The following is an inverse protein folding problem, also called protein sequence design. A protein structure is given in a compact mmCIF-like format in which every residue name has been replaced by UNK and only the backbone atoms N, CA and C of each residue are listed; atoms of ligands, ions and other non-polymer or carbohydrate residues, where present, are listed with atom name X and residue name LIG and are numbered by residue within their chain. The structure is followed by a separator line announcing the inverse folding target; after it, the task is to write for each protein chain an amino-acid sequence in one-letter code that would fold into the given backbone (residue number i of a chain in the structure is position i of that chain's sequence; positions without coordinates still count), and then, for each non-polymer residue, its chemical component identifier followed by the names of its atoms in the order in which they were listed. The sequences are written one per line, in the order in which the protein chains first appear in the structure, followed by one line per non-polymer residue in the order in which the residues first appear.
data_IF_341655198974
#
_entry.id   IF_341655198974
#
_cell.length_a   1.000
_cell.length_b   1.000
_cell.length_c   1.000
_cell.angle_alpha   90.00
_cell.angle_beta   90.00
_cell.angle_gamma   90.00
#
_symmetry.space_group_name_H-M   'P 1'
#
loop_
_entity.id
_entity.type
_entity.pdbx_description
1 polymer ?
#
# COMPACT_ATOMS: atom_id res chain seq x y z
N UNK A 1 -11.57 63.74 5.90
CA UNK A 1 -10.41 63.43 5.27
C UNK A 1 -10.38 61.99 5.11
N UNK A 2 -11.24 61.18 4.26
CA UNK A 2 -11.22 59.72 4.08
C UNK A 2 -9.59 59.17 3.61
N UNK A 3 -9.23 57.79 4.51
CA UNK A 3 -8.33 57.07 3.87
C UNK A 3 -8.81 55.43 3.21
N UNK A 4 -9.03 55.23 2.03
CA UNK A 4 -9.49 54.22 1.42
C UNK A 4 -8.45 53.25 1.32
N UNK A 5 -8.62 52.05 2.09
CA UNK A 5 -7.31 51.11 2.36
C UNK A 5 -8.35 50.20 0.92
N UNK A 6 -6.88 49.86 0.21
CA UNK A 6 -7.76 48.65 -0.95
C UNK A 6 -7.26 47.41 -0.31
N UNK A 7 -8.07 46.30 0.13
CA UNK A 7 -7.99 45.05 -0.14
C UNK A 7 -8.09 44.13 -1.11
N UNK A 8 -6.29 44.19 -1.79
CA UNK A 8 -6.61 43.37 -2.62
C UNK A 8 -6.91 41.97 -2.20
N UNK A 9 -7.90 41.40 -2.84
CA UNK A 9 -8.40 39.96 -2.45
C UNK A 9 -7.91 39.04 -4.22
N UNK A 10 -7.40 38.50 -3.15
CA UNK A 10 -6.45 36.88 -4.34
C UNK A 10 -8.00 36.53 -4.52
N UNK A 11 -8.58 36.46 -5.64
CA UNK A 11 -9.77 35.30 -6.06
C UNK A 11 -8.92 33.92 -5.78
N UNK A 12 -9.23 32.94 -5.25
CA UNK A 12 -8.65 31.62 -5.38
C UNK A 12 -9.74 31.03 -6.70
N UNK A 13 -8.33 30.97 -7.55
CA UNK A 13 -8.95 30.18 -8.82
C UNK A 13 -9.96 28.57 -8.29
N UNK A 14 -10.79 28.66 -8.55
CA UNK A 14 -11.95 27.35 -8.10
C UNK A 14 -11.44 26.72 -9.19
N UNK A 15 -10.85 25.43 -9.78
CA UNK A 15 -10.83 24.41 -10.13
C UNK A 15 -12.39 24.35 -11.20
N UNK A 16 -12.47 24.99 -12.33
CA UNK A 16 -13.54 24.33 -13.23
C UNK A 16 -13.99 23.29 -13.59
N UNK A 17 -15.00 23.10 -13.90
CA UNK A 17 -15.89 21.97 -14.55
C UNK A 17 -14.65 20.71 -15.10
N UNK A 18 -14.61 19.71 -14.86
CA UNK A 18 -13.78 18.82 -15.88
C UNK A 18 -13.46 19.14 -17.65
N UNK A 19 -12.82 19.68 -17.91
CA UNK A 19 -12.89 19.26 -19.35
C UNK A 19 -13.19 18.23 -19.77
N UNK A 20 -14.12 18.13 -20.94
CA UNK A 20 -14.76 16.70 -21.76
C UNK A 20 -13.16 16.34 -22.32
N UNK A 21 -12.60 15.63 -21.84
CA UNK A 21 -11.82 14.75 -22.00
C UNK A 21 -12.68 13.56 -23.51
N UNK A 22 -12.30 14.10 -24.87
CA UNK A 22 -12.26 13.46 -25.82
C UNK A 22 -11.50 12.39 -26.01
N UNK A 23 -10.98 11.61 -25.12
CA UNK A 23 -10.47 10.23 -24.78
C UNK A 23 -10.97 9.34 -25.37
N UNK A 24 -10.22 7.98 -26.04
CA UNK A 24 -11.44 6.87 -25.69
C UNK A 24 -11.19 6.23 -24.78
N UNK A 25 -12.53 5.64 -24.16
CA UNK A 25 -12.63 4.85 -23.34
C UNK A 25 -11.60 3.91 -22.91
N UNK A 26 -10.37 3.63 -22.09
CA UNK A 26 -9.68 2.10 -21.74
C UNK A 26 -10.31 1.70 -21.02
N UNK A 27 -10.33 0.03 -21.14
CA UNK A 27 -10.71 -0.81 -19.89
C UNK A 27 -9.43 -1.27 -19.19
N UNK A 28 -9.44 -0.92 -17.85
CA UNK A 28 -7.91 -1.32 -17.40
C UNK A 28 -8.54 -2.18 -16.99
N UNK A 29 -7.94 -3.56 -16.61
CA UNK A 29 -7.38 -4.42 -15.11
C UNK A 29 -6.10 -4.08 -14.15
N UNK A 30 -6.67 -3.76 -13.40
CA UNK A 30 -5.41 -3.44 -12.20
C UNK A 30 -5.12 -5.07 -11.36
N UNK A 31 -3.82 -5.07 -11.32
CA UNK A 31 -3.65 -6.48 -10.56
C UNK A 31 -2.16 -6.11 -9.68
N UNK A 32 -2.62 -6.18 -8.24
CA UNK A 32 -1.84 -5.51 -7.01
C UNK A 32 -2.18 -6.87 -6.18
N UNK A 33 -1.28 -6.94 -5.18
CA UNK A 33 -1.36 -8.01 -3.91
C UNK A 33 -2.31 -8.40 -3.57
N UNK A 34 -2.91 -9.35 -3.05
CA UNK A 34 -3.99 -9.97 -2.40
C UNK A 34 -4.59 -8.61 -1.74
N UNK A 35 -5.89 -8.23 -1.42
CA UNK A 35 -6.40 -7.05 -0.37
C UNK A 35 -7.05 -8.09 0.78
N UNK A 36 -6.42 -8.05 1.89
CA UNK A 36 -7.34 -8.62 2.75
C UNK A 36 -7.13 -7.86 4.05
N UNK A 37 -5.47 -7.74 4.79
CA UNK A 37 -5.42 -7.26 6.25
C UNK A 37 -4.36 -5.78 6.04
N UNK A 38 -4.29 -5.26 5.11
CA UNK A 38 -3.00 -4.03 4.96
C UNK A 38 -3.94 -2.63 4.40
N UNK A 39 -4.07 -1.61 5.34
CA UNK A 39 -4.69 -0.90 4.64
C UNK A 39 -4.42 -0.58 3.64
N UNK A 40 -2.76 -0.01 3.53
CA UNK A 40 -2.26 0.74 2.30
C UNK A 40 -2.10 -0.17 1.32
N UNK A 41 -2.24 -1.46 0.89
CA UNK A 41 -2.24 -1.86 0.37
C UNK A 41 -3.76 -2.05 -0.05
N UNK A 42 -4.72 -1.72 0.46
CA UNK A 42 -6.52 -1.47 -0.04
C UNK A 42 -6.05 0.05 -0.56
N UNK A 43 -5.99 0.91 0.21
CA UNK A 43 -5.95 2.41 -0.12
C UNK A 43 -4.89 2.90 -1.47
N UNK A 44 -3.50 2.22 -1.77
CA UNK A 44 -3.22 2.32 -2.76
C UNK A 44 -4.35 1.88 -4.18
N UNK A 45 -4.71 0.54 -3.68
CA UNK A 45 -5.03 0.43 -4.58
C UNK A 45 -6.61 1.09 -5.09
N UNK A 46 -7.20 1.56 -4.24
CA UNK A 46 -8.42 2.56 -4.12
C UNK A 46 -7.99 3.46 -4.79
N UNK A 47 -6.85 4.16 -4.46
CA UNK A 47 -6.14 5.61 -5.54
C UNK A 47 -6.11 5.21 -6.65
N UNK A 48 -5.31 4.25 -6.97
CA UNK A 48 -5.15 3.92 -8.65
C UNK A 48 -6.65 4.17 -9.43
N UNK A 49 -7.07 3.46 -9.06
CA UNK A 49 -8.71 2.71 -9.27
C UNK A 49 -9.60 4.91 -9.78
N UNK A 50 -9.38 5.42 -8.28
CA UNK A 50 -9.97 6.40 -8.12
C UNK A 50 -9.24 7.83 -9.42
N UNK A 51 -7.88 7.42 -9.38
CA UNK A 51 -7.04 8.78 -10.79
C UNK A 51 -7.55 7.81 -12.26
N UNK A 52 -7.35 6.74 -12.34
CA UNK A 52 -8.43 5.96 -13.49
C UNK A 52 -9.56 6.38 -14.13
N UNK A 53 -10.27 6.18 -13.29
CA UNK A 53 -11.85 6.87 -13.43
C UNK A 53 -11.57 8.09 -13.73
N UNK A 54 -11.29 9.06 -12.87
CA UNK A 54 -10.81 10.45 -13.01
C UNK A 54 -10.68 10.91 -14.26
N UNK A 55 -9.48 9.84 -14.89
CA UNK A 55 -9.21 10.23 -16.45
C UNK A 55 -10.10 9.46 -17.44
N UNK A 56 -11.34 9.23 -17.13
CA UNK A 56 -12.69 8.90 -18.00
C UNK A 56 -12.08 7.57 -17.81
N UNK A 57 -11.60 6.36 -17.90
CA UNK A 57 -11.97 5.00 -18.19
C UNK A 57 -12.24 4.08 -17.04
N UNK A 58 -12.83 3.03 -17.95
CA UNK A 58 -13.19 1.81 -16.95
C UNK A 58 -12.28 1.19 -16.55
N UNK A 59 -12.48 0.61 -14.97
CA UNK A 59 -11.17 -0.10 -14.68
C UNK A 59 -12.08 -1.57 -13.95
N UNK A 60 -10.87 -2.41 -13.53
CA UNK A 60 -11.55 -3.39 -12.93
C UNK A 60 -9.93 -4.07 -11.91
N UNK A 61 -10.26 -4.51 -10.84
CA UNK A 61 -9.45 -4.88 -10.00
C UNK A 61 -9.81 -6.09 -10.21
N UNK A 62 -8.35 -6.73 -10.35
CA UNK A 62 -8.17 -8.33 -10.86
C UNK A 62 -7.78 -8.75 -9.08
N UNK A 63 -8.54 -9.53 -8.62
CA UNK A 63 -8.22 -9.95 -7.13
C UNK A 63 -7.27 -11.52 -6.88
N UNK A 64 -6.42 -11.53 -8.03
CA UNK A 64 -5.25 -12.74 -7.46
C UNK A 64 -5.28 -12.91 -6.21
N UNK A 65 -5.44 -14.26 -5.82
CA UNK A 65 -5.35 -14.66 -4.46
C UNK A 65 -4.98 -15.88 -4.57
N UNK A 66 -3.63 -16.60 -3.00
CA UNK A 66 -3.67 -17.52 -3.12
C UNK A 66 -4.17 -18.95 -3.46
N UNK A 67 -3.58 -19.76 -3.94
CA UNK A 67 -4.78 -21.70 -4.40
C UNK A 67 -4.94 -21.69 -3.09
N UNK A 68 -6.66 -22.37 -3.25
CA UNK A 68 -6.76 -23.49 -2.09
C UNK A 68 -5.60 -24.57 -2.42
N UNK A 69 -5.34 -25.24 -0.83
CA UNK A 69 -4.34 -25.91 -0.40
C UNK A 69 -4.94 -27.29 -1.47
N UNK A 70 -4.88 -28.27 -2.08
CA UNK A 70 -5.41 -29.39 -2.38
C UNK A 70 -5.25 -30.12 -1.51
N UNK A 71 -6.77 -31.33 -2.06
CA UNK A 71 -6.88 -32.64 -1.03
C UNK A 71 -5.58 -33.77 -0.68
N UNK A 72 -4.39 -34.01 -1.68
CA UNK A 72 -3.24 -34.18 -1.75
C UNK A 72 -2.60 -33.77 -0.37
N UNK A 73 -2.40 -32.61 -0.37
CA UNK A 73 -1.90 -31.96 0.33
C UNK A 73 -1.94 -31.76 1.38
N UNK A 74 -3.15 -31.35 2.23
CA UNK A 74 -4.39 -31.72 3.29
C UNK A 74 -3.92 -33.41 4.08
N UNK A 75 -4.35 -33.87 2.99
CA UNK A 75 -3.92 -35.59 3.26
C UNK A 75 -2.91 -35.75 4.08
N UNK A 76 -1.25 -35.44 2.97
CA UNK A 76 -0.12 -35.61 3.69
C UNK A 76 0.14 -34.74 5.21
N UNK A 77 -0.20 -33.74 5.03
CA UNK A 77 -0.23 -32.96 6.24
C UNK A 77 -1.14 -33.58 7.54
N UNK A 78 -2.39 -33.95 7.54
CA UNK A 78 -2.69 -35.18 8.31
C UNK A 78 -1.96 -36.09 9.36
N UNK A 79 -1.51 -36.75 8.12
CA UNK A 79 -0.10 -37.77 8.61
C UNK A 79 0.74 -36.92 9.21
N UNK A 80 1.66 -36.24 9.01
CA UNK A 80 2.55 -35.01 9.46
C UNK A 80 2.42 -34.79 10.94
N UNK A 81 0.90 -34.11 10.84
CA UNK A 81 0.42 -33.82 12.37
C UNK A 81 0.40 -34.72 13.43
N UNK A 82 -0.08 -36.07 12.93
CA UNK A 82 -0.09 -37.39 13.49
C UNK A 82 1.34 -38.04 14.47
N UNK A 83 2.18 -37.81 13.42
CA UNK A 83 3.23 -38.03 13.56
C UNK A 83 3.91 -37.10 14.96
N UNK A 84 3.59 -35.52 14.64
CA UNK A 84 3.63 -34.89 15.73
C UNK A 84 2.96 -35.05 17.24
N UNK A 85 1.36 -35.35 16.87
CA UNK A 85 0.92 -35.75 18.56
C UNK A 85 1.61 -37.08 18.89
N UNK A 86 2.02 -37.98 18.04
CA UNK A 86 2.73 -39.57 18.30
C UNK A 86 4.25 -39.20 19.40
N UNK A 87 4.61 -38.37 18.65
CA UNK A 87 6.12 -37.68 19.61
C UNK A 87 6.01 -37.11 20.72
N UNK A 88 4.66 -36.06 20.33
CA UNK A 88 4.74 -35.49 21.92
C UNK A 88 4.19 -36.08 22.80
N UNK A 89 2.85 -36.44 22.91
CA UNK A 89 2.52 -37.22 23.91
C UNK A 89 2.48 -39.13 24.16
N UNK A 90 2.89 -39.54 23.23
CA UNK A 90 3.41 -40.74 23.60
C UNK A 90 4.89 -41.03 24.02
N UNK A 91 6.03 -40.22 23.31
CA UNK A 91 7.14 -40.28 22.82
C UNK A 91 7.76 -39.07 24.12
N UNK A 92 6.79 -38.12 24.78
CA UNK A 92 7.59 -37.51 25.27
C UNK A 92 8.21 -35.92 25.12
N UNK A 93 8.18 -35.70 24.32
CA UNK A 93 8.84 -34.74 23.19
C UNK A 93 8.62 -33.58 23.84
N UNK A 94 8.57 -32.63 24.93
CA UNK A 94 7.75 -31.38 25.23
C UNK A 94 8.04 -30.14 23.94
N UNK A 95 8.63 -30.12 23.19
CA UNK A 95 9.50 -28.88 22.39
C UNK A 95 8.51 -29.55 20.78
N UNK A 96 7.80 -30.16 20.59
CA UNK A 96 7.22 -30.33 18.67
C UNK A 96 5.98 -29.52 18.92
N UNK A 97 5.99 -28.37 18.12
CA UNK A 97 5.03 -27.17 17.37
C UNK A 97 3.64 -28.34 16.99
N UNK A 98 2.80 -28.85 17.35
CA UNK A 98 1.28 -29.04 16.67
C UNK A 98 1.07 -28.09 15.61
N UNK A 99 1.35 -28.53 13.99
CA UNK A 99 0.80 -27.21 13.53
C UNK A 99 -0.41 -27.64 12.89
N UNK A 100 -1.51 -27.42 12.37
CA UNK A 100 -2.70 -27.40 11.48
C UNK A 100 -2.58 -27.98 10.66
N UNK A 101 -3.10 -29.14 10.55
CA UNK A 101 -3.54 -29.66 8.83
C UNK A 101 -3.53 -28.69 8.05
N UNK A 102 -4.59 -28.28 8.16
CA UNK A 102 -4.96 -27.21 7.20
C UNK A 102 -3.69 -25.71 7.40
N UNK A 103 -2.96 -25.78 5.75
CA UNK A 103 -1.58 -25.28 5.30
C UNK A 103 -2.05 -24.01 6.77
N UNK A 104 -0.93 -23.25 7.20
CA UNK A 104 -0.64 -22.45 8.11
C UNK A 104 -1.24 -20.95 6.92
N UNK A 105 -0.83 -20.73 6.03
CA UNK A 105 -1.17 -19.85 4.69
C UNK A 105 -2.74 -19.97 4.62
N UNK A 106 -3.65 -21.12 4.89
CA UNK A 106 -5.06 -21.11 4.47
C UNK A 106 -5.81 -20.90 5.82
N UNK A 107 -5.65 -20.91 6.98
CA UNK A 107 -6.00 -21.12 8.35
C UNK A 107 -5.49 -19.28 8.78
N UNK A 108 -3.82 -18.83 7.86
CA UNK A 108 -4.02 -17.63 8.41
C UNK A 108 -4.86 -17.01 7.38
N UNK A 109 -5.23 -17.10 6.34
CA UNK A 109 -5.75 -16.24 5.12
C UNK A 109 -7.21 -16.21 5.63
N UNK A 110 -7.98 -17.73 5.96
CA UNK A 110 -9.16 -17.43 6.94
C UNK A 110 -9.52 -16.86 8.10
N UNK A 111 -8.67 -16.97 8.99
CA UNK A 111 -8.98 -16.06 10.26
C UNK A 111 -8.91 -14.49 9.87
N UNK A 112 -7.86 -14.63 9.17
CA UNK A 112 -7.48 -13.00 8.12
C UNK A 112 -8.82 -12.30 7.89
N UNK A 113 -9.64 -13.58 7.31
CA UNK A 113 -11.09 -12.76 6.66
C UNK A 113 -12.16 -12.65 7.54
N UNK A 114 -11.77 -13.27 9.06
CA UNK A 114 -12.57 -13.00 9.95
C UNK A 114 -12.45 -12.07 10.41
N UNK A 115 -10.85 -11.78 11.24
CA UNK A 115 -10.61 -10.42 11.66
C UNK A 115 -10.41 -9.26 10.79
N UNK A 116 -10.70 -9.42 9.23
CA UNK A 116 -10.68 -8.21 8.34
C UNK A 116 -11.62 -7.78 7.47
N UNK A 117 -13.15 -8.34 8.56
CA UNK A 117 -14.25 -8.09 7.53
C UNK A 117 -14.51 -6.84 7.82
N UNK A 118 -14.70 -5.77 8.45
CA UNK A 118 -14.72 -4.24 8.06
C UNK A 118 -13.84 -3.69 6.98
N UNK A 119 -13.08 -4.66 7.01
CA UNK A 119 -11.74 -4.13 5.61
C UNK A 119 -12.44 -4.66 4.18
N UNK A 120 -12.82 -5.66 4.77
CA UNK A 120 -13.64 -6.76 2.85
C UNK A 120 -14.87 -5.42 3.19
N UNK A 121 -15.57 -4.76 3.97
CA UNK A 121 -17.08 -4.30 3.54
C UNK A 121 -16.20 -3.20 2.58
N UNK A 122 -15.11 -2.49 2.75
CA UNK A 122 -14.95 -1.32 2.11
C UNK A 122 -14.24 -2.02 1.22
N UNK A 123 -13.45 -2.91 1.04
CA UNK A 123 -13.04 -3.42 -0.77
C UNK A 123 -14.53 -3.28 -1.51
N UNK A 124 -15.35 -3.96 -1.16
CA UNK A 124 -16.17 -4.30 -1.59
C UNK A 124 -16.96 -3.45 -1.98
N UNK A 125 -17.56 -2.48 -1.40
CA UNK A 125 -18.28 -1.08 -1.18
C UNK A 125 -17.84 -0.05 -2.44
N UNK A 126 -16.23 0.06 -2.33
CA UNK A 126 -15.86 0.95 -3.22
C UNK A 126 -14.60 0.70 -4.27
N UNK A 127 -14.14 -0.61 -4.36
CA UNK A 127 -13.51 -1.31 -5.23
C UNK A 127 -14.40 -2.24 -6.53
N UNK A 128 -13.84 -1.66 -7.74
CA UNK A 128 -14.60 -2.97 -8.57
C UNK A 128 -13.69 -3.61 -9.32
N UNK A 129 -13.98 -4.95 -8.02
CA UNK A 129 -13.33 -5.88 -8.05
C UNK A 129 -13.73 -7.44 -8.39
N UNK A 130 -13.18 -7.94 -8.82
CA UNK A 130 -13.63 -9.40 -9.28
C UNK A 130 -13.97 -10.37 -8.61
N UNK A 131 -14.36 -11.54 -8.29
CA UNK A 131 -14.03 -12.71 -7.55
C UNK A 131 -12.94 -13.35 -6.96
N UNK A 132 -12.27 -13.89 -6.23
CA UNK A 132 -10.93 -14.26 -6.08
C UNK A 132 -11.09 -15.38 -7.11
N UNK A 133 -9.72 -14.88 -8.11
CA UNK A 133 -8.71 -15.54 -9.07
C UNK A 133 -7.37 -16.54 -8.09
N UNK A 134 -7.52 -17.19 -8.42
CA UNK A 134 -6.94 -18.76 -7.80
C UNK A 134 -5.55 -19.31 -8.48
N UNK A 135 -5.83 -19.06 -9.64
CA UNK A 135 -4.73 -19.65 -10.80
C UNK A 135 -4.88 -18.49 -11.84
N UNK A 136 -3.18 -19.07 -12.60
CA UNK A 136 -2.88 -17.97 -13.82
C UNK A 136 -3.96 -18.15 -14.85
N UNK A 137 -4.71 -19.58 -14.78
CA UNK A 137 -5.63 -19.93 -15.83
C UNK A 137 -6.82 -18.53 -15.47
N UNK A 138 -7.42 -18.86 -14.32
CA UNK A 138 -8.73 -17.61 -13.80
C UNK A 138 -8.38 -16.80 -14.08
N UNK A 139 -7.45 -15.98 -13.68
CA UNK A 139 -6.92 -14.82 -14.09
C UNK A 139 -6.90 -14.19 -16.04
N UNK A 140 -6.13 -15.57 -16.73
CA UNK A 140 -6.25 -15.16 -17.79
C UNK A 140 -7.71 -15.04 -18.69
N UNK A 141 -8.52 -16.37 -17.97
CA UNK A 141 -10.20 -16.22 -18.94
C UNK A 141 -10.61 -15.15 -18.02
N UNK A 142 -10.25 -14.29 -17.10
CA UNK A 142 -10.87 -13.35 -16.62
C UNK A 142 -10.64 -11.91 -17.43
N UNK A 143 -9.64 -11.79 -17.33
CA UNK A 143 -9.11 -10.47 -18.65
C UNK A 143 -9.60 -10.85 -20.18
N UNK A 144 -9.88 -11.81 -20.40
CA UNK A 144 -10.73 -12.17 -21.97
C UNK A 144 -12.42 -11.43 -21.54
N UNK A 145 -12.83 -12.41 -20.34
CA UNK A 145 -13.60 -11.69 -19.95
C UNK A 145 -14.06 -10.49 -19.98
N UNK A 146 -13.45 -10.00 -19.41
CA UNK A 146 -13.90 -8.29 -19.41
C UNK A 146 -13.32 -7.55 -20.20
N UNK A 147 -12.61 -8.21 -21.27
CA UNK A 147 -12.19 -7.61 -23.01
C UNK A 147 -10.97 -6.41 -22.49
N UNK A 148 -10.51 -6.52 -21.15
CA UNK A 148 -9.55 -5.23 -20.83
C UNK A 148 -8.31 -5.27 -22.07
N UNK A 149 -8.58 -3.61 -22.38
CA UNK A 149 -7.26 -3.10 -23.13
C UNK A 149 -5.97 -2.81 -22.57
N UNK A 150 -5.79 -2.70 -21.66
CA UNK A 150 -4.85 -2.27 -20.68
C UNK A 150 -4.79 -3.50 -19.99
N UNK A 151 -3.67 -3.85 -19.31
CA UNK A 151 -3.10 -4.28 -17.94
C UNK A 151 -2.19 -3.65 -16.88
N UNK A 152 -2.61 -2.89 -16.06
CA UNK A 152 -1.58 -2.33 -15.04
C UNK A 152 -1.28 -3.35 -13.98
N UNK A 153 0.55 -4.08 -13.80
CA UNK A 153 0.61 -3.75 -12.79
C UNK A 153 1.01 -3.37 -11.52
N UNK A 154 0.80 -3.24 -10.15
CA UNK A 154 1.26 -2.76 -8.85
C UNK A 154 -0.24 -1.70 -8.48
N UNK A 155 0.05 -0.93 -7.85
CA UNK A 155 1.45 -0.29 -7.03
C UNK A 155 1.32 -1.65 -5.89
N UNK A 156 2.23 -1.36 -4.76
CA UNK A 156 2.61 -2.41 -3.86
C UNK A 156 4.18 -3.55 -4.32
N UNK A 157 4.51 -3.98 -3.33
CA UNK A 157 5.43 -4.91 -3.65
C UNK A 157 5.33 -6.45 -4.46
N UNK A 158 4.65 -5.83 -5.64
CA UNK A 158 3.95 -6.99 -6.55
C UNK A 158 5.44 -7.72 -6.85
N UNK A 159 6.81 -7.22 -6.84
CA UNK A 159 7.94 -7.99 -7.08
C UNK A 159 8.58 -8.75 -6.35
N UNK A 160 8.31 -8.73 -4.83
CA UNK A 160 8.61 -9.10 -3.77
C UNK A 160 7.83 -11.22 -3.51
N UNK A 161 8.90 -11.76 -4.30
CA UNK A 161 8.31 -12.82 -4.55
C UNK A 161 7.55 -13.73 -3.35
N UNK A 162 7.96 -13.83 -1.58
CA UNK A 162 7.23 -13.96 -0.83
C UNK A 162 5.81 -13.55 -0.24
N UNK A 163 5.84 -12.33 -0.98
CA UNK A 163 3.96 -11.95 -1.68
C UNK A 163 3.01 -11.99 -2.02
N UNK A 164 4.17 -12.18 -3.40
CA UNK A 164 3.22 -12.82 -4.24
C UNK A 164 2.10 -14.48 -4.56
N UNK A 165 0.93 -14.12 -4.71
CA UNK A 165 0.60 -15.52 -4.82
C UNK A 165 1.28 -16.88 -6.25
N UNK A 166 1.73 -15.77 -7.01
CA UNK A 166 2.19 -16.24 -8.39
C UNK A 166 2.82 -15.88 -8.90
N UNK A 167 4.44 -14.81 -8.62
CA UNK A 167 5.14 -14.11 -9.35
C UNK A 167 5.16 -13.75 -10.38
N UNK A 168 5.47 -15.11 -11.79
CA UNK A 168 5.08 -14.44 -12.88
C UNK A 168 3.49 -13.78 -13.54
N UNK A 169 2.52 -13.93 -12.58
CA UNK A 169 1.47 -13.33 -12.84
C UNK A 169 1.59 -11.94 -12.47
N UNK A 170 2.84 -11.19 -11.94
CA UNK A 170 2.59 -9.66 -11.83
C UNK A 170 3.72 -9.62 -12.81
N UNK A 171 4.14 -10.49 -13.67
CA UNK A 171 5.05 -10.06 -15.01
C UNK A 171 4.12 -10.50 -16.03
N UNK A 172 3.07 -10.40 -15.45
CA UNK A 172 2.06 -10.26 -16.81
C UNK A 172 2.29 -11.82 -18.04
N UNK A 173 2.69 -12.82 -16.83
CA UNK A 173 3.33 -14.50 -17.64
C UNK A 173 1.76 -15.32 -18.10
N UNK A 174 0.30 -15.10 -17.38
CA UNK A 174 -0.53 -16.01 -17.92
C UNK A 174 -1.16 -15.80 -19.12
N UNK A 175 -0.48 -14.58 -19.18
CA UNK A 175 -1.38 -13.66 -20.96
C UNK A 175 -0.32 -14.65 -22.36
N UNK A 176 -0.61 -15.03 -23.33
CA UNK A 176 -0.19 -15.62 -24.17
C UNK A 176 1.19 -14.77 -24.83
N UNK A 177 2.20 -15.14 -25.38
CA UNK A 177 3.39 -14.47 -25.75
C UNK A 177 3.10 -12.90 -26.65
N UNK A 178 2.04 -13.44 -27.72
CA UNK A 178 1.67 -12.91 -28.81
C UNK A 178 0.16 -11.62 -28.21
N UNK A 179 0.17 -11.76 -27.04
CA UNK A 179 -0.64 -10.32 -26.89
C UNK A 179 -0.48 -9.35 -26.91
N UNK A 180 -1.84 -8.39 -27.48
CA UNK A 180 -1.24 -6.94 -28.10
C UNK A 180 -1.83 -6.08 -26.62
N UNK A 181 -2.44 -6.70 -25.67
CA UNK A 181 -3.06 -5.63 -24.66
C UNK A 181 -1.76 -5.22 -24.20
N UNK A 182 -1.76 -3.48 -23.64
CA UNK A 182 -1.24 -2.67 -23.20
C UNK A 182 -0.47 -3.06 -21.75
N UNK A 183 0.19 -3.83 -21.31
CA UNK A 183 0.98 -4.00 -20.28
C UNK A 183 1.86 -2.78 -19.46
N UNK A 184 1.82 -2.20 -18.89
CA UNK A 184 2.00 -0.66 -18.06
C UNK A 184 2.46 -1.39 -16.27
N UNK A 185 3.28 -0.96 -15.69
CA UNK A 185 3.35 -1.13 -14.16
C UNK A 185 3.34 0.36 -13.62
N UNK A 186 2.64 0.47 -12.24
CA UNK A 186 2.23 1.41 -11.95
C UNK A 186 2.71 1.53 -10.77
N UNK A 187 4.44 2.36 -9.80
CA UNK A 187 4.46 1.64 -8.85
C UNK A 187 4.59 0.76 -8.35
N UNK A 188 5.23 -0.62 -9.17
CA UNK A 188 5.26 -1.91 -9.09
C UNK A 188 7.15 -1.31 -7.64
N UNK A 189 7.18 -2.35 -6.97
CA UNK A 189 8.23 -2.36 -5.98
C UNK A 189 8.05 -3.44 -5.36
N UNK A 190 9.67 -3.84 -5.30
CA UNK A 190 10.84 -4.90 -4.65
C UNK A 190 10.36 -4.88 -3.15
N UNK A 191 10.72 -3.58 -2.35
CA UNK A 191 10.28 -3.89 -1.07
C UNK A 191 11.82 -3.82 -0.59
N UNK A 192 12.45 -3.89 -1.64
CA UNK A 192 14.07 -3.45 -0.68
C UNK A 192 14.93 -3.32 -1.33
N UNK A 193 16.35 -3.10 -1.10
CA UNK A 193 17.13 -2.47 -2.25
C UNK A 193 17.84 -3.38 -2.92
N UNK A 194 17.88 -4.84 -2.17
CA UNK A 194 18.44 -6.19 -3.37
C UNK A 194 17.28 -6.83 -3.78
N UNK A 195 17.49 -7.75 -4.36
CA UNK A 195 16.70 -8.57 -5.53
C UNK A 195 16.01 -9.43 -4.89
N UNK A 196 14.88 -9.24 -4.04
CA UNK A 196 14.20 -10.23 -3.41
C UNK A 196 13.59 -11.71 -4.83
N UNK A 197 13.95 -11.94 -6.12
CA UNK A 197 13.43 -12.41 -6.67
C UNK A 197 14.86 -13.44 -6.74
N UNK A 198 14.52 -14.66 -6.35
CA UNK A 198 15.18 -16.26 -6.51
C UNK A 198 15.98 -16.51 -7.80
N UNK A 199 17.22 -16.63 -8.33
CA UNK A 199 17.92 -17.31 -9.04
C UNK A 199 17.38 -18.05 -9.97
N UNK A 200 16.08 -19.00 -9.43
CA UNK A 200 15.48 -19.67 -10.10
C UNK A 200 14.43 -19.34 -11.24
N UNK A 201 13.88 -18.07 -10.85
CA UNK A 201 12.85 -16.86 -11.39
C UNK A 201 13.16 -15.77 -12.09
N UNK A 202 14.50 -15.79 -11.94
CA UNK A 202 14.86 -14.47 -12.34
C UNK A 202 15.24 -14.42 -14.13
N UNK A 203 15.58 -15.21 -14.28
CA UNK A 203 15.33 -15.15 -16.06
C UNK A 203 13.91 -15.54 -16.68
N UNK A 204 13.03 -16.23 -15.88
CA UNK A 204 12.32 -16.00 -16.35
C UNK A 204 10.80 -14.62 -16.19
N UNK A 205 11.34 -14.12 -14.89
CA UNK A 205 11.08 -12.61 -14.81
C UNK A 205 11.77 -11.67 -15.68
N UNK A 206 12.61 -11.90 -16.17
CA UNK A 206 13.52 -10.76 -16.96
C UNK A 206 12.70 -10.67 -18.47
N UNK A 207 12.53 -12.45 -18.59
CA UNK A 207 12.04 -12.56 -20.30
C UNK A 207 10.80 -12.06 -20.00
N UNK A 208 9.43 -11.99 -19.20
CA UNK A 208 8.55 -11.60 -18.97
C UNK A 208 8.19 -9.96 -19.38
N UNK A 209 9.53 -9.43 -18.39
CA UNK A 209 9.42 -8.35 -18.33
C UNK A 209 9.25 -7.17 -19.77
N UNK A 210 10.22 -8.34 -20.24
CA UNK A 210 10.91 -7.69 -21.79
C UNK A 210 9.19 -6.96 -23.18
N UNK A 211 7.57 -8.14 -22.10
CA UNK A 211 7.15 -7.55 -22.63
C UNK A 211 5.73 -6.61 -22.30
N UNK A 212 6.50 -5.52 -21.19
CA UNK A 212 6.20 -4.67 -20.59
C UNK A 212 6.04 -3.34 -21.71
N UNK A 213 5.12 -2.38 -22.15
CA UNK A 213 5.59 -1.28 -23.09
C UNK A 213 6.19 -0.08 -22.21
N UNK A 214 6.02 -0.04 -20.66
CA UNK A 214 6.31 0.43 -19.82
C UNK A 214 6.59 0.02 -18.33
N UNK A 215 7.17 0.41 -17.83
CA UNK A 215 7.83 -0.13 -15.88
C UNK A 215 7.98 1.78 -15.51
N UNK A 216 7.25 1.33 -14.10
CA UNK A 216 7.33 2.19 -13.13
C UNK A 216 7.20 1.89 -12.15
N UNK A 217 8.36 2.47 -10.80
CA UNK A 217 8.47 2.01 -9.84
C UNK A 217 8.67 2.95 -8.75
N UNK A 218 7.96 2.73 -7.42
CA UNK A 218 7.77 3.97 -6.60
C UNK A 218 8.70 3.99 -5.48
N UNK A 219 9.99 3.43 -5.76
CA UNK A 219 11.32 3.90 -4.73
C UNK A 219 12.35 3.61 -5.98
N UNK A 220 13.38 4.28 -5.32
CA UNK A 220 14.72 4.83 -6.04
C UNK A 220 15.78 3.66 -6.42
N UNK A 221 15.81 2.76 -5.37
CA UNK A 221 16.32 1.31 -5.48
C UNK A 221 15.60 0.52 -6.46
N UNK A 222 15.00 0.51 -6.88
CA UNK A 222 13.78 0.00 -7.75
C UNK A 222 14.07 0.11 -9.35
N UNK A 223 14.71 1.34 -9.23
CA UNK A 223 15.07 2.16 -10.89
C UNK A 223 16.24 1.32 -11.32
N UNK A 224 17.36 0.94 -10.24
CA UNK A 224 18.52 0.20 -10.49
C UNK A 224 18.29 -1.16 -10.69
N UNK A 225 17.33 -1.27 -9.81
CA UNK A 225 17.68 -3.41 -9.85
C UNK A 225 16.91 -3.34 -11.32
N UNK A 226 15.48 -2.57 -11.58
CA UNK A 226 14.82 -2.81 -13.28
C UNK A 226 16.05 -2.98 -14.26
N UNK A 227 17.01 -2.07 -13.91
CA UNK A 227 17.89 -1.56 -15.22
C UNK A 227 19.00 -2.41 -14.63
N UNK A 228 19.19 -3.36 -13.77
CA UNK A 228 20.53 -4.53 -13.99
C UNK A 228 19.90 -5.89 -13.94
N UNK A 229 18.79 -6.10 -13.54
CA UNK A 229 18.36 -7.50 -13.57
C UNK A 229 17.11 -7.54 -15.12
N UNK A 230 16.18 -6.42 -15.32
CA UNK A 230 15.77 -6.71 -16.24
C UNK A 230 16.16 -6.10 -17.90
N UNK A 231 17.57 -5.18 -17.79
CA UNK A 231 17.94 -4.11 -18.88
C UNK A 231 16.69 -3.40 -19.60
N UNK A 232 15.79 -2.69 -18.37
CA UNK A 232 14.54 -1.96 -18.88
C UNK A 232 15.02 -0.39 -17.96
N UNK A 233 14.34 0.49 -18.43
CA UNK A 233 14.49 1.62 -17.73
C UNK A 233 12.76 1.59 -17.03
N UNK A 234 13.46 2.58 -16.19
CA UNK A 234 11.85 2.20 -15.49
C UNK A 234 11.68 3.98 -14.83
N UNK A 235 10.25 4.48 -14.54
CA UNK A 235 9.91 5.25 -13.90
C UNK A 235 9.92 5.52 -12.79
N UNK A 236 10.30 6.84 -11.65
CA UNK A 236 9.86 6.67 -10.88
C UNK A 236 8.98 7.67 -10.27
N UNK A 237 7.79 7.29 -9.67
CA UNK A 237 6.50 7.92 -9.56
C UNK A 237 6.18 7.34 -8.19
N UNK A 238 5.12 8.53 -7.96
CA UNK A 238 4.59 8.47 -6.34
C UNK A 238 3.66 6.98 -5.99
N UNK A 239 3.65 6.77 -4.71
CA UNK A 239 2.71 5.90 -4.62
C UNK A 239 1.41 6.47 -4.92
N UNK A 240 0.18 5.78 -5.63
CA UNK A 240 -1.05 6.00 -5.56
C UNK A 240 -1.71 6.68 -4.48
N UNK A 241 -1.62 6.51 -3.91
CA UNK A 241 -2.05 7.21 -2.09
C UNK A 241 -1.81 8.50 -2.21
N UNK A 242 -0.45 9.11 -3.07
CA UNK A 242 -0.42 10.48 -3.19
C UNK A 242 -0.71 11.42 -3.58
N UNK A 243 -1.06 10.62 -4.96
CA UNK A 243 -1.97 11.19 -6.18
C UNK A 243 -3.27 12.09 -5.73
N UNK A 244 -3.97 11.59 -4.93
CA UNK A 244 -5.47 12.24 -4.38
C UNK A 244 -4.73 13.03 -3.35
N UNK A 245 -6.21 13.39 -2.52
CA UNK A 245 -6.07 14.61 -1.55
C UNK A 245 -6.23 14.26 -0.36
N UNK A 246 -6.28 14.75 0.48
CA UNK A 246 -7.00 14.95 1.92
C UNK A 246 -8.22 14.43 1.95
N UNK A 247 -9.04 15.41 1.03
CA UNK A 247 -10.89 15.36 0.90
C UNK A 247 -11.43 14.28 0.30
N UNK A 248 -10.19 13.55 -0.60
CA UNK A 248 -10.58 12.07 -1.28
C UNK A 248 -10.46 11.15 -1.10
N UNK A 249 -10.41 10.95 0.64
CA UNK A 249 -10.02 10.15 1.85
C UNK A 249 -11.05 10.30 2.54
N UNK A 250 -12.30 11.43 2.77
CA UNK A 250 -13.56 11.37 2.81
C UNK A 250 -14.20 10.61 2.62
N UNK A 251 -14.46 9.33 2.88
CA UNK A 251 -15.93 8.55 2.30
C UNK A 251 -17.02 8.74 3.19
N UNK A 252 -18.15 8.78 2.55
CA UNK A 252 -19.40 9.22 3.36
C UNK A 252 -19.64 8.28 4.38
N UNK A 253 -19.95 9.05 5.96
CA UNK A 253 -20.58 8.28 6.74
C UNK A 253 -21.70 7.95 6.77
N UNK A 254 -22.23 6.99 7.47
CA UNK A 254 -23.33 6.67 7.66
C UNK A 254 -24.07 7.92 8.55
N UNK A 255 -24.83 8.32 8.53
CA UNK A 255 -25.63 9.54 8.92
C UNK A 255 -25.79 9.10 10.75
N UNK A 256 -25.78 7.74 10.90
CA UNK A 256 -25.65 7.59 12.47
C UNK A 256 -24.34 7.82 13.21
N UNK A 257 -23.43 7.63 12.29
CA UNK A 257 -22.13 8.14 13.31
C UNK A 257 -21.49 9.24 13.62
N UNK A 258 -22.50 9.95 14.51
CA UNK A 258 -21.47 11.03 15.19
C UNK A 258 -20.55 10.33 15.87
N UNK A 259 -19.83 10.90 15.55
CA UNK A 259 -18.16 10.92 16.28
C UNK A 259 -18.10 11.91 16.77
N UNK A 260 -18.03 12.81 18.01
CA UNK A 260 -17.81 14.12 18.55
C UNK A 260 -16.97 14.28 17.53
N UNK A 261 -16.43 15.43 16.77
CA UNK A 261 -14.75 15.38 16.82
C UNK A 261 -14.07 16.19 17.93
N UNK A 262 -13.75 14.49 18.32
CA UNK A 262 -12.82 15.16 20.12
C UNK A 262 -11.60 15.40 19.28
N UNK A 263 -11.43 17.07 19.45
CA UNK A 263 -10.31 17.82 20.20
C UNK A 263 -8.89 17.46 19.48
N UNK A 264 -8.08 18.23 18.77
CA UNK A 264 -6.14 18.27 18.62
C UNK A 264 -5.36 17.75 19.39
N UNK A 265 -5.78 16.64 20.36
CA UNK A 265 -4.86 16.51 21.15
C UNK A 265 -4.36 15.05 21.29
N UNK A 266 -4.30 14.49 20.11
CA UNK A 266 -4.27 13.29 20.09
C UNK A 266 -2.85 13.01 19.64
N UNK A 267 -1.89 11.93 20.13
CA UNK A 267 -0.99 11.64 19.04
C UNK A 267 -1.39 10.12 18.66
N UNK A 268 -1.50 9.87 17.59
CA UNK A 268 -1.70 8.83 16.94
C UNK A 268 -0.37 7.78 16.60
N UNK A 269 -0.40 6.42 17.38
CA UNK A 269 0.78 5.48 17.32
C UNK A 269 0.19 4.25 16.65
N UNK A 270 1.21 4.64 15.18
CA UNK A 270 0.58 3.68 13.85
C UNK A 270 1.89 2.87 14.17
N UNK A 271 2.32 1.91 14.61
CA UNK A 271 3.49 0.92 14.57
C UNK A 271 3.08 -0.65 14.52
N UNK A 272 3.67 -0.74 13.26
CA UNK A 272 3.25 -2.81 12.86
C UNK A 272 4.06 -3.26 13.78
N UNK A 273 5.65 -3.07 14.03
CA UNK A 273 6.46 -4.13 14.85
C UNK A 273 7.03 -3.30 16.16
N UNK A 274 5.74 -3.32 17.19
CA UNK A 274 5.79 -2.70 18.89
C UNK A 274 7.03 -3.85 18.91
N UNK A 275 8.26 -2.66 19.59
CA UNK A 275 9.21 -2.80 20.46
C UNK A 275 9.34 -1.72 21.69
N UNK A 276 9.71 -2.34 22.75
CA UNK A 276 10.02 -1.27 23.86
C UNK A 276 10.59 0.14 23.66
N UNK A 277 11.42 0.26 22.23
CA UNK A 277 11.82 1.45 21.66
C UNK A 277 10.75 2.43 21.46
N UNK A 278 10.19 1.38 20.56
CA UNK A 278 9.05 2.20 20.06
C UNK A 278 8.21 3.14 20.35
N UNK A 279 7.85 2.22 21.58
CA UNK A 279 6.90 2.67 22.79
C UNK A 279 7.14 3.82 23.43
N UNK A 280 8.40 4.05 23.78
CA UNK A 280 9.07 4.35 24.65
C UNK A 280 9.14 6.38 24.04
N UNK A 281 9.08 6.02 22.29
CA UNK A 281 9.72 7.41 21.50
C UNK A 281 8.20 8.10 21.75
N UNK A 282 6.94 7.11 21.37
CA UNK A 282 5.28 7.53 21.66
C UNK A 282 5.59 8.30 22.94
N UNK A 283 5.30 7.46 23.92
CA UNK A 283 5.47 8.18 25.21
C UNK A 283 6.10 9.35 25.69
N UNK A 284 7.24 9.73 25.45
CA UNK A 284 8.31 10.86 25.25
C UNK A 284 7.62 12.00 24.71
N UNK A 285 6.88 12.11 23.34
CA UNK A 285 6.26 12.56 22.69
C UNK A 285 4.79 12.74 23.20
N UNK A 286 3.71 11.93 23.82
CA UNK A 286 2.86 12.27 24.44
C UNK A 286 2.96 12.90 25.76
N UNK A 287 4.30 12.63 26.98
CA UNK A 287 4.42 13.51 27.78
C UNK A 287 4.83 15.20 27.35
N UNK A 288 5.92 14.72 26.19
CA UNK A 288 6.36 16.60 25.91
C UNK A 288 5.22 17.94 25.69
N UNK A 289 3.96 17.44 24.73
CA UNK A 289 3.42 17.79 23.95
C UNK A 289 2.15 17.69 24.51
N UNK A 290 1.49 17.10 26.15
CA UNK A 290 0.84 16.83 26.68
C UNK A 290 -0.60 16.31 26.08
N UNK A 291 -0.16 14.95 24.81
CA UNK A 291 -1.01 14.82 24.22
C UNK A 291 -1.89 13.48 24.68
N UNK A 292 -2.58 12.95 24.33
CA UNK A 292 -3.42 11.04 24.70
C UNK A 292 -3.14 10.64 23.21
N UNK A 293 -2.67 9.28 23.75
CA UNK A 293 -2.12 8.28 22.56
C UNK A 293 -3.36 7.97 22.38
N UNK A 294 -3.78 7.55 20.77
CA UNK A 294 -4.38 6.44 20.29
C UNK A 294 -3.60 5.49 19.26
N UNK A 295 -3.09 4.53 20.23
CA UNK A 295 -2.65 2.86 19.55
C UNK A 295 -3.15 2.37 18.43
N UNK A 296 -2.54 3.02 17.16
CA UNK A 296 -3.67 1.89 16.03
C UNK A 296 -2.50 0.84 15.19
N UNK A 297 -1.39 0.52 15.89
CA UNK A 297 -0.83 -0.57 15.86
C UNK A 297 -1.53 -1.87 15.55
N UNK A 298 -0.67 -3.24 15.09
CA UNK A 298 -0.92 -4.38 15.87
C UNK A 298 -0.74 -4.58 17.12
N UNK A 299 -1.39 -4.21 18.45
CA UNK A 299 -1.09 -4.39 19.75
C UNK A 299 -0.15 -5.98 19.81
N UNK A 300 -0.02 -6.11 20.93
CA UNK A 300 0.88 -7.82 20.80
C UNK A 300 -0.19 -8.45 21.53
N UNK A 301 -0.39 -9.67 21.21
CA UNK A 301 -1.85 -10.53 21.54
C UNK A 301 -2.03 -10.10 22.27
N UNK A 302 -3.36 -10.06 22.76
CA UNK A 302 -4.40 -9.26 24.39
C UNK A 302 -4.05 -11.03 24.98
N UNK A 303 -4.59 -10.47 25.95
CA UNK A 303 -4.17 -11.40 27.35
C UNK A 303 -4.19 -13.13 26.77
N UNK A 304 -5.11 -12.79 26.39
CA UNK A 304 -6.23 -14.29 25.64
C UNK A 304 -5.79 -14.90 24.62
N UNK A 305 -4.71 -14.51 23.81
CA UNK A 305 -4.06 -14.56 22.61
C UNK A 305 -4.90 -14.25 21.43
N UNK A 306 -5.75 -13.93 21.60
CA UNK A 306 -6.97 -13.02 20.24
C UNK A 306 -5.81 -12.33 19.34
N UNK A 307 -5.92 -12.30 18.25
CA UNK A 307 -5.55 -10.73 17.46
C UNK A 307 -6.35 -9.48 17.81
N UNK A 308 -5.91 -8.60 18.07
CA UNK A 308 -7.15 -7.14 17.91
C UNK A 308 -7.53 -6.97 16.36
N UNK A 309 -9.17 -6.83 16.52
CA UNK A 309 -10.27 -6.49 15.38
C UNK A 309 -9.42 -5.21 14.72
N UNK A 310 -9.49 -5.51 12.98
CA UNK A 310 -8.92 -4.52 12.44
C UNK A 310 -10.21 -3.19 12.36
N UNK A 311 -10.19 -2.54 12.66
CA UNK A 311 -10.76 -0.84 12.45
C UNK A 311 -11.12 -0.76 11.21
N UNK A 312 -12.77 -0.55 11.05
CA UNK A 312 -12.94 0.61 9.52
C UNK A 312 -11.81 1.43 9.14
N UNK A 313 -11.74 1.21 7.76
CA UNK A 313 -10.70 2.19 6.79
C UNK A 313 -11.40 2.95 7.43
N UNK A 314 -12.30 3.63 7.52
CA UNK A 314 -12.80 5.27 7.47
C UNK A 314 -12.28 5.84 8.83
N UNK A 315 -12.73 4.65 9.82
CA UNK A 315 -12.07 5.29 11.53
C UNK A 315 -10.29 4.90 11.43
N UNK A 316 -9.51 4.58 10.21
CA UNK A 316 -8.60 4.39 10.28
C UNK A 316 -8.16 5.63 9.83
N UNK A 317 -8.09 6.24 8.75
CA UNK A 317 -8.32 7.73 7.83
C UNK A 317 -8.61 9.04 8.81
N UNK A 318 -9.57 8.79 9.60
CA UNK A 318 -9.95 9.48 10.60
C UNK A 318 -9.27 10.23 11.59
N UNK A 319 -8.57 8.61 12.46
CA UNK A 319 -7.19 8.92 12.90
C UNK A 319 -6.15 9.53 12.30
N UNK A 320 -5.76 9.66 11.10
CA UNK A 320 -4.52 10.42 11.09
C UNK A 320 -5.06 12.06 10.56
N UNK A 321 -6.46 12.21 9.94
CA UNK A 321 -7.05 13.79 10.25
C UNK A 321 -7.20 14.57 11.24
N UNK A 322 -7.66 13.72 12.05
CA UNK A 322 -7.44 14.13 13.91
C UNK A 322 -6.46 14.14 14.54
N UNK A 323 -5.20 13.55 13.95
CA UNK A 323 -3.81 13.54 15.05
C UNK A 323 -3.29 15.09 14.87
N UNK A 324 -2.91 15.62 15.99
CA UNK A 324 -2.01 16.83 16.19
C UNK A 324 -0.42 16.13 16.04
N UNK A 325 -0.37 14.74 16.14
CA UNK A 325 1.11 14.34 15.90
C UNK A 325 1.63 12.98 16.09
N UNK A 326 2.11 12.12 14.71
CA UNK A 326 2.25 10.89 14.65
C UNK A 326 3.52 10.02 14.85
N UNK A 327 3.29 8.72 15.48
CA UNK A 327 4.63 8.24 15.21
C UNK A 327 4.49 7.04 14.88
N UNK A 328 5.31 6.59 13.63
CA UNK A 328 4.47 5.45 12.60
C UNK A 328 6.08 4.78 12.41
N UNK A 329 5.85 3.35 12.17
CA UNK A 329 6.94 2.41 11.28
C UNK A 329 6.39 1.87 10.04
N UNK A 330 5.39 2.65 9.68
CA UNK A 330 4.64 2.26 8.65
C UNK A 330 4.92 2.94 7.41
N UNK A 331 5.61 2.82 5.81
CA UNK A 331 5.66 3.51 5.09
C UNK A 331 4.09 4.25 4.38
N UNK A 332 2.93 4.18 4.97
CA UNK A 332 1.37 4.54 4.84
C UNK A 332 1.22 5.10 5.72
N UNK A 333 1.57 5.00 7.04
CA UNK A 333 1.40 5.79 7.93
C UNK A 333 2.11 7.30 7.43
N UNK A 334 3.62 7.88 7.36
CA UNK A 334 3.94 8.57 6.64
C UNK A 334 3.34 9.30 5.45
N UNK A 335 2.99 8.57 4.37
CA UNK A 335 2.27 8.99 3.39
C UNK A 335 1.02 9.40 3.93
N UNK A 336 -0.29 8.92 4.99
CA UNK A 336 -1.28 9.87 5.50
C UNK A 336 -0.63 10.70 6.79
N UNK A 337 0.39 11.03 7.36
CA UNK A 337 0.50 11.90 7.96
C UNK A 337 0.90 13.33 6.58
N UNK A 338 1.86 12.74 6.01
CA UNK A 338 1.90 14.14 4.71
C UNK A 338 0.70 14.15 4.09
N UNK A 339 -0.31 13.44 3.67
CA UNK A 339 -1.40 13.87 2.70
C UNK A 339 -2.63 14.76 4.36
N UNK A 340 -2.31 14.47 4.86
CA UNK A 340 -3.58 15.08 6.37
C UNK A 340 -2.30 16.08 7.09
N UNK A 341 -1.00 16.69 6.47
CA UNK A 341 -0.38 17.91 6.83
C UNK A 341 0.16 17.59 8.33
N UNK A 342 0.25 16.38 8.89
CA UNK A 342 0.91 16.55 10.21
C UNK A 342 2.42 16.32 10.78
N UNK A 343 2.52 16.66 11.86
CA UNK A 343 3.84 16.46 12.51
C UNK A 343 4.09 14.92 12.62
N UNK A 344 5.47 14.65 12.06
CA UNK A 344 5.40 13.00 12.23
C UNK A 344 6.99 12.87 12.67
N UNK A 345 7.15 11.51 13.53
CA UNK A 345 8.21 10.73 13.50
C UNK A 345 8.23 9.38 12.57
N UNK A 346 8.90 9.21 11.88
CA UNK A 346 9.01 7.98 10.92
C UNK A 346 10.32 7.34 11.24
N UNK A 347 9.79 5.85 11.86
CA UNK A 347 10.78 4.63 12.76
C UNK A 347 11.14 3.91 11.84
N UNK A 348 12.17 4.20 11.15
CA UNK A 348 12.81 2.94 9.86
C UNK A 348 12.74 1.44 10.45
N UNK A 349 11.93 1.09 9.51
CA UNK A 349 11.48 -0.58 10.00
C UNK A 349 12.41 -1.19 8.47
N UNK A 350 13.41 -1.69 8.74
CA UNK A 350 14.34 -2.33 7.70
C UNK A 350 14.05 -3.45 7.64
N UNK A 351 13.06 -4.17 8.48
CA UNK A 351 12.35 -5.86 7.56
C UNK A 351 11.26 -5.32 6.63
N UNK A 352 10.82 -4.08 7.14
CA UNK A 352 9.19 -4.27 5.90
C UNK A 352 10.03 -3.19 5.09
N UNK A 353 11.22 -2.41 4.36
CA UNK A 353 11.47 -2.10 3.07
C UNK A 353 11.77 -0.38 3.47
N UNK A 354 12.95 -0.57 4.32
CA UNK A 354 13.29 1.04 4.48
C UNK A 354 13.20 2.03 3.09
N UNK A 355 14.03 1.22 2.10
CA UNK A 355 14.19 1.99 1.12
C UNK A 355 13.10 2.65 0.37
N UNK A 356 11.65 2.45 0.62
CA UNK A 356 10.28 3.03 0.04
C UNK A 356 10.02 4.27 1.47
N UNK A 357 10.40 4.25 2.73
CA UNK A 357 10.69 5.36 3.38
C UNK A 357 11.39 6.58 3.02
N UNK A 358 12.73 5.97 2.87
CA UNK A 358 13.63 6.86 2.45
C UNK A 358 13.86 7.27 0.75
N UNK A 359 13.36 6.69 0.48
CA UNK A 359 12.80 6.97 -1.09
C UNK A 359 12.24 8.21 -1.24
N UNK A 360 10.68 7.90 -0.50
CA UNK A 360 9.68 9.02 -0.71
C UNK A 360 10.00 10.00 0.34
N UNK A 361 10.45 10.27 1.23
CA UNK A 361 10.89 11.46 2.47
C UNK A 361 12.40 12.21 1.97
N UNK A 362 12.91 11.43 1.38
CA UNK A 362 14.19 12.31 0.60
C UNK A 362 13.56 13.30 -0.70
N UNK A 363 12.62 12.96 -1.42
CA UNK A 363 12.10 13.40 -2.88
C UNK A 363 11.16 14.75 -2.22
N UNK A 364 10.85 14.05 -1.05
CA UNK A 364 9.88 15.45 -0.49
C UNK A 364 10.77 16.70 0.47
N UNK A 365 12.38 16.25 0.92
CA UNK A 365 13.03 17.03 1.79
C UNK A 365 12.10 16.76 3.39
N UNK A 366 11.81 15.48 3.85
CA UNK A 366 11.30 15.00 4.98
C UNK A 366 11.71 13.86 5.32
N UNK A 367 13.49 14.07 5.29
CA UNK A 367 14.93 12.87 5.68
C UNK A 367 14.80 12.98 7.40
N UNK A 368 14.82 14.05 7.41
CA UNK A 368 14.87 14.58 8.80
C UNK A 368 13.80 13.82 9.57
N UNK A 369 12.83 13.46 9.14
CA UNK A 369 12.05 13.07 10.34
C UNK A 369 12.31 11.64 10.40
N UNK A 370 13.71 10.92 9.68
CA UNK A 370 13.65 9.57 9.89
C UNK A 370 14.20 9.02 11.31
N UNK A 371 13.83 8.45 11.67
CA UNK A 371 15.15 7.48 13.13
C UNK A 371 14.74 6.46 13.37
N UNK A 372 16.41 5.63 13.25
CA UNK A 372 16.51 4.32 13.63
C UNK A 372 16.23 3.73 15.04
N UNK A 373 16.37 4.88 16.04
CA UNK A 373 16.09 4.55 17.41
C UNK A 373 15.71 4.79 17.90
N UNK A 374 15.50 4.72 19.05
CA UNK A 374 15.25 5.95 20.71
C UNK A 374 16.52 6.60 20.89
N UNK A 375 18.16 6.52 20.71
CA UNK A 375 18.96 7.26 20.65
C UNK A 375 19.26 7.94 19.76
N UNK A 376 18.93 8.11 18.87
CA UNK A 376 18.72 9.12 17.13
C UNK A 376 17.66 10.11 17.76
N UNK A 377 16.38 9.65 17.98
CA UNK A 377 15.48 10.45 18.36
C UNK A 377 15.82 11.01 19.82
N UNK A 378 16.43 10.74 20.94
CA UNK A 378 16.92 11.66 22.03
C UNK A 378 17.68 12.50 21.90
N UNK A 379 18.72 12.69 20.55
CA UNK A 379 19.72 13.20 20.36
C UNK A 379 18.70 14.49 19.47
N UNK A 380 17.84 14.02 18.61
CA UNK A 380 17.38 15.21 17.67
C UNK A 380 16.11 15.59 18.58
N UNK A 381 15.76 15.36 19.72
CA UNK A 381 14.28 15.47 19.94
C UNK A 381 13.33 17.00 19.69
N UNK A 382 14.19 17.46 19.92
CA UNK A 382 13.66 19.00 20.08
C UNK A 382 13.37 19.38 18.33
N UNK A 383 14.13 18.71 17.54
CA UNK A 383 13.63 19.12 16.09
C UNK A 383 12.65 18.22 15.60
N UNK A 384 12.62 16.97 15.92
CA UNK A 384 11.62 16.20 15.49
C UNK A 384 10.13 16.92 16.02
N UNK A 385 10.36 16.84 17.29
CA UNK A 385 8.96 17.51 17.73
C UNK A 385 8.01 19.21 17.25
N UNK A 386 9.35 19.35 17.05
CA UNK A 386 8.81 20.65 16.18
C UNK A 386 7.87 20.66 14.84
N UNK A 387 7.30 21.76 14.65
CA UNK A 387 6.25 21.50 13.46
C UNK A 387 7.01 21.27 12.30
N UNK A 388 6.09 20.64 11.62
CA UNK A 388 6.91 20.66 9.78
C UNK A 388 6.16 21.83 8.82
N UNK A 389 6.75 22.54 8.30
CA UNK A 389 6.80 23.65 7.22
C UNK A 389 6.06 22.80 5.84
N UNK A 390 5.13 22.87 5.60
CA UNK A 390 4.11 21.90 4.42
C UNK A 390 4.59 22.59 3.21
N UNK A 391 4.79 23.82 3.51
CA UNK A 391 4.63 25.09 2.00
C UNK A 391 6.04 24.25 0.80
N UNK A 392 7.48 23.82 1.59
CA UNK A 392 7.82 23.30 0.32
C UNK A 392 7.55 21.74 0.44
N UNK A 393 7.47 21.33 0.94
CA UNK A 393 7.02 19.67 1.09
C UNK A 393 5.38 19.80 0.16
N UNK A 394 4.24 20.62 -0.15
CA UNK A 394 3.83 20.69 -0.86
C UNK A 394 4.10 20.95 -2.37
N UNK A 395 5.11 21.95 -2.62
CA UNK A 395 5.53 22.24 -3.58
C UNK A 395 6.13 21.07 -4.34
N UNK A 396 6.77 20.25 -3.64
CA UNK A 396 7.18 19.22 -4.30
C UNK A 396 6.98 17.59 -4.61
N UNK A 397 5.48 18.18 -3.72
CA UNK A 397 4.75 16.99 -4.09
C UNK A 397 4.00 17.39 -5.00
N UNK A 398 3.57 18.32 -4.87
CA UNK A 398 2.66 18.68 -7.02
C UNK A 398 3.49 18.19 -8.06
N UNK A 399 4.80 18.92 -8.32
CA UNK A 399 5.71 18.80 -8.98
C UNK A 399 5.66 17.37 -9.14
N UNK A 400 6.42 16.05 -8.35
CA UNK A 400 6.20 14.58 -8.78
C UNK A 400 4.47 14.13 -8.84
N UNK A 401 3.55 14.46 -8.33
CA UNK A 401 2.15 14.32 -8.73
C UNK A 401 1.99 14.34 -10.41
N UNK A 402 2.05 15.96 -10.58
CA UNK A 402 2.25 15.89 -12.15
C UNK A 402 2.97 15.05 -13.08
N UNK A 403 4.00 14.58 -12.66
CA UNK A 403 5.11 13.78 -13.36
C UNK A 403 4.55 12.85 -13.73
N UNK A 404 3.83 12.27 -12.21
CA UNK A 404 3.36 10.63 -11.67
C UNK A 404 1.92 10.56 -12.92
N UNK A 405 1.36 11.73 -12.67
CA UNK A 405 -0.20 11.54 -13.58
C UNK A 405 0.21 11.78 -15.19
N UNK A 406 1.18 12.26 -15.40
CA UNK A 406 1.70 12.54 -16.95
C UNK A 406 2.70 10.58 -17.77
N UNK A 407 3.04 10.36 -16.91
CA UNK A 407 2.93 8.99 -17.02
C UNK A 407 2.11 7.78 -17.55
N UNK A 408 0.87 8.19 -16.01
CA UNK A 408 -0.14 7.54 -16.76
C UNK A 408 -1.23 7.67 -18.00
N UNK A 409 -1.24 9.53 -17.94
CA UNK A 409 -2.13 9.38 -19.22
C UNK A 409 -1.28 9.43 -20.09
N UNK A 410 -0.28 10.04 -20.73
CA UNK A 410 1.33 9.56 -22.05
C UNK A 410 0.80 7.62 -22.02
N UNK A 411 1.01 7.23 -21.67
CA UNK A 411 1.30 5.37 -21.69
C UNK A 411 -0.45 5.27 -21.87
N UNK A 412 -1.81 5.76 -21.67
CA UNK A 412 -2.71 5.51 -22.10
C UNK A 412 -3.11 5.93 -23.01
N UNK A 413 -2.58 7.32 -23.53
CA UNK A 413 -2.76 7.82 -24.52
C UNK A 413 -1.87 7.34 -26.03
N UNK A 414 -0.94 6.66 -26.03
CA UNK A 414 0.17 6.51 -26.94
C UNK A 414 -0.58 5.09 -27.83
N UNK A 415 -1.66 4.18 -27.13
CA UNK A 415 -2.21 3.16 -27.54
C UNK A 415 -3.11 3.56 -28.97
N UNK A 416 -3.59 4.58 -28.78
CA UNK A 416 -4.56 4.64 -29.63
C UNK A 416 -3.85 5.92 -31.02
N UNK A 417 -2.88 5.89 -31.09
CA UNK A 417 -1.99 6.19 -32.06
C UNK A 417 -1.03 5.22 -33.05
N UNK A 418 -1.00 4.02 -32.37
CA UNK A 418 -0.52 3.10 -33.23
C UNK A 418 -1.47 1.84 -33.51
N UNK A 419 -2.48 2.39 -33.54
CA UNK A 419 -3.93 1.44 -34.26
C UNK A 419 -4.67 2.14 -35.54
#
# INVERSE_FOLDING_TARGET
LQKNLFCCGTKALVPGPPQEIIGTIVKIGILTLPLASNYGGILQCYALQTVLERMGHEVVVLDRTFAAPSAGLILRRCGSVLKCLVRRYILGQKNIAILSPWSQQYVIDKRKQDDCSVLLKFIHEYLNITSPLRSSEALHKQVKREKLDCLIVGSDQVWREEYSPYLTDFFAGFLPEDDKMLKITYGASFGTSENPISEQMLEMCKRLSSRFDAISVREKSAVGLVEQYFGKHAELVLDPTLLLGADDYVIERPKTACSEATEHDTLVSYVLDTDGQKAKIANDVVCELGLKESFMGLSPKKSDGSPDKMIPVQSWLDNFRNASFVVTDSFHGCVFSIINRKTFIAIVNHSRGADRFVSMLSQLGLEGRMVNDYEEYSARRSELIAPIDYSEVYFKLQTLKAHSLGYLSGMLERKYHDR
#
